data_IF_608222691192
#
_entry.id   IF_608222691192
#
_cell.length_a   1.000
_cell.length_b   1.000
_cell.length_c   1.000
_cell.angle_alpha   90.00
_cell.angle_beta   90.00
_cell.angle_gamma   90.00
#
_symmetry.space_group_name_H-M   'P 1'
#
loop_
_entity.id
_entity.type
_entity.pdbx_description
1 polymer ?
#
# COMPACT_ATOMS: atom_id res chain seq x y z
N UNK A 1 -5.59 46.83 -7.36
CA UNK A 1 -4.52 46.75 -8.20
C UNK A 1 -3.21 45.32 -7.67
N UNK A 2 -2.75 44.58 -8.93
CA UNK A 2 -1.72 43.84 -8.32
C UNK A 2 -0.28 44.31 -7.83
N UNK A 3 0.49 44.22 -6.89
CA UNK A 3 2.10 44.57 -6.80
C UNK A 3 2.87 43.65 -7.55
N UNK A 4 4.01 44.35 -7.61
CA UNK A 4 4.99 43.55 -8.23
C UNK A 4 5.41 42.29 -8.01
N UNK A 5 5.44 42.03 -6.43
CA UNK A 5 5.58 40.50 -5.97
C UNK A 5 4.55 39.49 -6.86
N UNK A 6 3.36 39.98 -6.51
CA UNK A 6 2.17 39.07 -7.19
C UNK A 6 2.76 38.79 -8.72
N UNK A 7 3.11 40.53 -9.22
CA UNK A 7 2.61 40.11 -10.84
C UNK A 7 4.47 38.89 -11.32
N UNK A 8 5.19 38.90 -10.38
CA UNK A 8 6.47 38.20 -10.46
C UNK A 8 5.75 36.88 -10.35
N UNK A 9 5.30 36.53 -9.01
CA UNK A 9 5.00 35.07 -8.85
C UNK A 9 3.28 34.32 -9.79
N UNK A 10 2.79 35.35 -10.63
CA UNK A 10 2.12 35.08 -11.87
C UNK A 10 2.95 34.67 -13.05
N UNK A 11 4.09 35.60 -13.54
CA UNK A 11 5.14 35.29 -14.30
C UNK A 11 6.32 34.06 -14.37
N UNK A 12 6.50 33.62 -12.95
CA UNK A 12 7.19 32.61 -13.04
C UNK A 12 6.76 31.23 -12.75
N UNK A 13 5.20 31.03 -12.18
CA UNK A 13 4.84 30.07 -11.94
C UNK A 13 3.58 29.04 -13.39
N UNK A 14 3.16 30.33 -13.47
CA UNK A 14 1.86 29.92 -14.62
C UNK A 14 2.41 29.90 -15.97
N UNK A 15 2.60 28.38 -16.47
CA UNK A 15 3.06 28.10 -17.36
C UNK A 15 2.44 28.70 -19.34
N UNK A 16 2.66 29.63 -19.65
CA UNK A 16 2.51 30.66 -20.79
C UNK A 16 1.83 29.74 -21.84
N UNK A 17 2.19 28.24 -22.11
CA UNK A 17 1.97 27.74 -23.03
C UNK A 17 0.90 27.24 -23.03
N UNK A 18 -0.05 26.95 -22.05
CA UNK A 18 -1.68 26.71 -21.48
C UNK A 18 -2.33 27.57 -20.56
N UNK A 19 -1.61 28.59 -20.44
CA UNK A 19 -2.92 29.48 -19.36
C UNK A 19 -2.07 31.26 -20.14
N UNK A 20 -3.13 31.98 -20.38
CA UNK A 20 -3.58 33.69 -20.58
C UNK A 20 -2.69 34.07 -19.46
N UNK A 21 -1.58 34.59 -18.88
CA UNK A 21 -1.06 35.36 -18.25
C UNK A 21 -1.48 36.96 -18.06
N UNK A 22 -2.14 37.24 -19.04
CA UNK A 22 -2.36 38.49 -19.08
C UNK A 22 -4.09 38.61 -18.53
N UNK A 23 -4.90 37.86 -18.91
CA UNK A 23 -5.77 37.24 -18.45
C UNK A 23 -6.44 37.07 -17.39
N UNK A 24 -5.17 36.12 -16.66
CA UNK A 24 -5.07 36.02 -15.25
C UNK A 24 -4.84 37.15 -14.35
N UNK A 25 -3.70 37.63 -15.02
CA UNK A 25 -3.62 39.36 -14.24
C UNK A 25 -5.32 40.39 -14.56
N UNK A 26 -5.16 40.41 -15.40
CA UNK A 26 -6.95 40.71 -15.18
C UNK A 26 -8.02 40.54 -14.34
N UNK A 27 -8.05 39.30 -14.43
CA UNK A 27 -9.53 38.45 -13.25
C UNK A 27 -9.11 38.94 -12.19
N UNK A 28 -7.64 38.75 -11.55
CA UNK A 28 -7.09 38.85 -10.71
C UNK A 28 -7.47 40.42 -10.19
N UNK A 29 -7.39 41.18 -11.11
CA UNK A 29 -7.79 43.05 -10.84
C UNK A 29 -9.06 43.53 -10.78
N UNK A 30 -10.26 42.58 -11.31
CA UNK A 30 -11.49 42.67 -10.70
C UNK A 30 -12.06 41.77 -9.78
N UNK A 31 -11.37 40.72 -9.25
CA UNK A 31 -12.04 39.76 -8.37
C UNK A 31 -10.85 39.93 -7.27
N UNK A 32 -11.67 40.16 -6.01
CA UNK A 32 -11.07 39.77 -4.64
C UNK A 32 -11.53 38.65 -3.97
N UNK A 33 -12.34 37.46 -4.55
CA UNK A 33 -12.80 35.91 -4.35
C UNK A 33 -12.35 35.50 -6.07
N UNK A 34 -11.80 34.59 -5.59
CA UNK A 34 -10.86 33.46 -7.04
C UNK A 34 -11.51 31.74 -6.60
N UNK A 35 -12.80 31.65 -7.67
CA UNK A 35 -12.91 30.27 -7.34
C UNK A 35 -12.39 29.97 -8.56
N UNK A 36 -13.18 28.74 -8.59
CA UNK A 36 -12.76 27.42 -9.77
C UNK A 36 -12.86 28.03 -11.38
N UNK A 37 -13.77 28.55 -11.28
CA UNK A 37 -14.36 29.74 -12.91
C UNK A 37 -12.47 30.38 -13.04
N UNK A 38 -11.51 30.36 -12.82
CA UNK A 38 -10.05 30.78 -13.38
C UNK A 38 -9.48 30.36 -13.95
N UNK A 39 -9.83 28.94 -13.51
CA UNK A 39 -9.22 27.88 -14.57
C UNK A 39 -9.25 27.94 -15.97
N UNK A 40 -10.55 27.82 -16.18
CA UNK A 40 -11.19 27.77 -17.54
C UNK A 40 -11.21 28.77 -17.98
N UNK A 41 -11.35 29.96 -17.26
CA UNK A 41 -11.66 31.51 -17.76
C UNK A 41 -9.87 31.59 -18.35
N UNK A 42 -8.86 31.24 -17.66
CA UNK A 42 -7.34 31.33 -18.17
C UNK A 42 -6.50 30.40 -19.25
N UNK A 43 -7.20 29.32 -19.64
CA UNK A 43 -7.10 28.32 -20.32
C UNK A 43 -6.82 28.92 -22.14
N UNK A 44 -5.62 28.53 -22.27
CA UNK A 44 -5.52 28.44 -24.11
C UNK A 44 -6.79 27.61 -24.82
N UNK A 45 -7.42 28.42 -25.84
CA UNK A 45 -7.90 27.25 -26.64
C UNK A 45 -7.10 26.60 -27.93
N UNK A 46 -7.53 25.94 -28.72
CA UNK A 46 -6.96 25.48 -29.93
C UNK A 46 -7.74 26.28 -30.82
N UNK A 47 -7.65 25.99 -32.04
CA UNK A 47 -8.07 25.92 -33.22
C UNK A 47 -9.21 25.65 -33.79
N UNK A 48 -9.80 25.03 -32.96
CA UNK A 48 -11.25 24.24 -32.82
C UNK A 48 -12.10 25.25 -31.84
N UNK A 49 -11.62 25.86 -31.19
CA UNK A 49 -12.66 26.74 -30.32
C UNK A 49 -12.55 25.72 -28.72
N UNK A 50 -12.34 24.56 -28.59
CA UNK A 50 -11.94 23.37 -27.50
C UNK A 50 -10.76 24.31 -26.90
N UNK A 51 -10.81 23.63 -25.65
CA UNK A 51 -9.19 23.97 -25.26
C UNK A 51 -7.98 23.14 -25.93
N UNK A 52 -6.82 23.40 -26.63
CA UNK A 52 -5.80 22.41 -26.58
C UNK A 52 -6.60 21.07 -25.43
N UNK A 53 -5.94 19.92 -25.63
CA UNK A 53 -6.60 18.80 -25.01
C UNK A 53 -5.43 19.05 -23.83
N UNK A 54 -5.53 19.58 -23.16
CA UNK A 54 -6.00 19.95 -21.64
C UNK A 54 -6.75 18.97 -21.55
N UNK A 55 -6.97 17.85 -21.38
CA UNK A 55 -7.99 17.42 -19.88
C UNK A 55 -7.34 18.46 -19.01
N UNK A 56 -8.25 19.68 -18.56
CA UNK A 56 -7.78 20.42 -17.48
C UNK A 56 -8.06 20.11 -16.37
N UNK A 57 -7.44 18.87 -15.67
CA UNK A 57 -7.92 18.18 -15.01
C UNK A 57 -8.40 18.86 -13.28
N UNK A 58 -7.76 20.01 -13.36
CA UNK A 58 -8.37 21.15 -12.64
C UNK A 58 -9.66 21.63 -12.86
N UNK A 59 -10.38 21.81 -13.64
CA UNK A 59 -11.29 22.21 -14.11
C UNK A 59 -12.41 20.69 -13.88
N UNK A 60 -11.41 19.30 -14.21
CA UNK A 60 -12.76 18.48 -14.20
C UNK A 60 -12.63 17.65 -13.11
N UNK A 61 -11.86 18.32 -11.96
CA UNK A 61 -11.60 17.74 -10.10
C UNK A 61 -12.20 18.82 -9.89
N UNK A 62 -12.60 19.92 -10.37
CA UNK A 62 -13.34 21.19 -9.39
C UNK A 62 -14.92 21.74 -10.19
N UNK A 63 -15.03 21.43 -11.15
CA UNK A 63 -16.16 21.22 -12.10
C UNK A 63 -16.99 20.20 -12.10
N UNK A 64 -18.33 20.57 -11.17
CA UNK A 64 -19.70 20.26 -11.01
C UNK A 64 -19.39 18.74 -10.89
N UNK A 65 -20.49 18.51 -10.08
CA UNK A 65 -20.90 17.05 -9.50
C UNK A 65 -22.03 16.10 -10.13
N UNK A 66 -22.38 16.44 -11.20
CA UNK A 66 -23.62 15.78 -11.97
C UNK A 66 -22.92 15.19 -13.34
N UNK A 67 -21.55 15.32 -13.71
CA UNK A 67 -20.54 14.60 -14.89
C UNK A 67 -20.62 12.75 -14.31
N UNK A 68 -20.07 12.98 -13.33
CA UNK A 68 -19.94 11.43 -12.71
C UNK A 68 -21.52 10.79 -12.31
N UNK A 69 -22.29 11.04 -13.73
CA UNK A 69 -23.49 9.89 -12.91
C UNK A 69 -23.39 8.42 -12.16
N UNK A 70 -23.77 8.91 -11.00
CA UNK A 70 -24.50 7.36 -10.50
C UNK A 70 -24.31 5.94 -11.73
N UNK A 71 -23.26 5.30 -11.26
CA UNK A 71 -23.98 4.13 -12.01
C UNK A 71 -25.05 3.59 -10.67
N UNK A 72 -25.85 3.42 -11.15
CA UNK A 72 -26.91 3.17 -10.65
C UNK A 72 -27.16 1.42 -10.83
N UNK A 73 -25.99 0.63 -9.94
CA UNK A 73 -26.25 -0.55 -10.32
C UNK A 73 -25.55 -1.14 -8.62
N UNK A 74 -26.03 -1.53 -7.81
CA UNK A 74 -25.59 -2.08 -6.60
C UNK A 74 -23.96 -2.35 -5.88
N UNK A 75 -24.24 -1.45 -4.40
CA UNK A 75 -23.67 -1.40 -3.26
C UNK A 75 -21.80 -1.09 -3.74
N UNK A 76 -21.68 0.36 -3.98
CA UNK A 76 -20.58 1.04 -4.05
C UNK A 76 -20.87 2.51 -3.06
N UNK A 77 -19.69 2.93 -1.94
CA UNK A 77 -20.08 4.33 -0.88
C UNK A 77 -20.33 4.79 -1.78
N UNK A 78 -21.10 6.18 -1.70
CA UNK A 78 -20.74 7.00 -2.88
C UNK A 78 -19.69 8.25 -2.05
N UNK A 79 -18.60 7.99 -2.25
CA UNK A 79 -17.49 9.47 -2.48
C UNK A 79 -18.15 10.69 -2.32
N UNK A 80 -17.64 11.69 -0.59
CA UNK A 80 -18.08 12.57 -1.13
C UNK A 80 -17.06 13.67 -1.69
N UNK A 81 -17.31 14.34 -2.92
CA UNK A 81 -15.94 15.11 -3.19
C UNK A 81 -15.89 16.18 -2.58
N UNK A 82 -14.67 16.40 -1.86
CA UNK A 82 -14.02 17.92 -1.92
C UNK A 82 -14.12 18.72 -2.29
N UNK A 83 -15.57 20.01 -2.49
CA UNK A 83 -15.60 20.75 -3.59
C UNK A 83 -14.87 22.11 -3.27
N UNK A 84 -14.15 22.52 -4.05
CA UNK A 84 -13.26 23.86 -4.00
C UNK A 84 -13.76 25.35 -3.53
N UNK A 85 -13.24 25.63 -2.49
CA UNK A 85 -14.31 26.78 -1.99
C UNK A 85 -13.45 27.90 -2.58
N UNK A 86 -14.08 29.00 -3.05
CA UNK A 86 -13.20 30.38 -3.26
C UNK A 86 -12.68 30.96 -2.24
N UNK A 87 -11.43 31.53 -3.01
CA UNK A 87 -10.36 31.86 -1.88
C UNK A 87 -10.18 33.18 -2.36
N UNK A 88 -9.57 33.98 -1.34
CA UNK A 88 -8.93 35.40 -0.99
C UNK A 88 -8.39 35.90 -2.32
N UNK A 89 -8.17 36.62 -3.23
CA UNK A 89 -6.99 37.12 -4.05
C UNK A 89 -5.76 36.52 -3.73
N UNK A 90 -5.47 36.97 -2.53
CA UNK A 90 -3.98 36.98 -2.07
C UNK A 90 -3.74 35.64 -1.43
N UNK A 91 -4.58 34.93 -1.14
CA UNK A 91 -4.63 33.38 -1.08
C UNK A 91 -4.59 32.76 -2.77
N UNK A 92 -5.12 32.77 -3.38
CA UNK A 92 -4.94 32.36 -4.37
C UNK A 92 -3.51 32.70 -5.25
N UNK A 93 -3.24 33.83 -4.87
CA UNK A 93 -2.17 34.13 -5.64
C UNK A 93 -0.36 33.67 -4.97
N UNK A 94 -1.13 33.32 -3.81
CA UNK A 94 0.09 31.99 -2.82
C UNK A 94 0.20 31.17 -3.57
N UNK A 95 -0.90 30.70 -3.74
CA UNK A 95 -1.07 28.89 -4.46
C UNK A 95 -0.87 28.89 -5.63
N UNK A 96 -0.78 30.08 -6.77
CA UNK A 96 -0.06 29.69 -7.81
C UNK A 96 1.08 28.71 -7.74
N UNK A 97 2.08 28.48 -7.21
CA UNK A 97 2.88 27.67 -7.28
C UNK A 97 2.68 26.23 -7.82
N UNK A 98 1.72 25.93 -6.88
CA UNK A 98 1.09 24.57 -6.72
C UNK A 98 0.14 24.26 -7.93
N UNK A 99 -0.99 25.27 -7.84
CA UNK A 99 -2.00 25.03 -8.38
C UNK A 99 -1.74 24.82 -10.14
N UNK A 100 -0.74 25.85 -10.31
CA UNK A 100 -0.13 25.76 -12.25
C UNK A 100 1.09 24.82 -12.24
N UNK A 101 1.55 23.97 -11.24
CA UNK A 101 2.62 23.22 -11.34
C UNK A 101 2.32 21.75 -12.21
N UNK A 102 3.58 21.43 -12.83
CA UNK A 102 3.05 20.19 -13.87
C UNK A 102 5.01 19.39 -13.72
N UNK A 103 5.20 18.48 -13.80
CA UNK A 103 5.96 17.43 -13.77
C UNK A 103 5.94 17.07 -15.56
N UNK A 104 7.50 17.40 -16.19
CA UNK A 104 7.75 17.26 -17.14
C UNK A 104 7.04 18.06 -18.32
N UNK A 105 7.46 17.79 -19.68
CA UNK A 105 7.01 18.05 -21.07
C UNK A 105 5.95 17.48 -21.39
N UNK A 106 4.61 17.76 -21.82
CA UNK A 106 4.01 17.03 -23.02
C UNK A 106 4.07 16.07 -23.20
N UNK A 107 2.71 14.27 -22.51
CA UNK A 107 2.43 13.41 -22.56
C UNK A 107 2.03 13.54 -24.28
N UNK A 108 2.54 12.75 -24.99
CA UNK A 108 2.19 12.39 -26.30
C UNK A 108 1.10 11.29 -26.15
N UNK A 109 -0.14 11.44 -26.39
CA UNK A 109 -1.50 10.55 -26.61
C UNK A 109 -1.60 10.21 -28.24
N UNK A 110 -1.91 9.34 -28.68
CA UNK A 110 -2.63 8.65 -29.93
C UNK A 110 -3.43 7.82 -29.81
N UNK A 111 -4.87 8.75 -30.89
CA UNK A 111 -6.30 8.78 -30.75
C UNK A 111 -6.43 8.03 -32.39
N UNK A 112 -6.22 6.99 -32.54
CA UNK A 112 -6.37 6.99 -33.41
C UNK A 112 -5.28 6.65 -35.10
N UNK A 113 -5.48 7.81 -35.88
CA UNK A 113 -3.98 8.34 -36.75
C UNK A 113 -3.59 9.80 -35.86
N UNK A 114 -4.38 10.34 -34.60
CA UNK A 114 -3.99 11.27 -34.50
C UNK A 114 -3.36 11.28 -33.45
N UNK A 115 -2.25 11.93 -33.25
CA UNK A 115 -1.15 12.43 -32.05
C UNK A 115 -1.38 13.94 -31.14
N UNK A 116 -1.56 13.40 -29.63
CA UNK A 116 -2.43 14.42 -29.03
C UNK A 116 -0.99 14.93 -28.37
N UNK A 117 -1.30 16.00 -27.70
CA UNK A 117 -0.40 16.52 -26.13
C UNK A 117 -0.95 17.01 -25.57
N UNK A 118 -0.48 16.68 -24.20
CA UNK A 118 -1.53 16.61 -23.04
C UNK A 118 -0.59 16.83 -22.13
N UNK A 119 -0.80 18.13 -21.07
CA UNK A 119 -0.58 18.27 -20.36
C UNK A 119 -0.70 18.24 -18.83
N UNK A 120 -0.80 17.19 -18.11
CA UNK A 120 -1.12 16.66 -17.17
C UNK A 120 -0.40 17.04 -15.86
N UNK A 121 -1.51 17.54 -14.93
CA UNK A 121 -0.94 18.17 -13.56
C UNK A 121 -1.26 16.92 -12.88
N UNK A 122 -0.51 15.71 -12.87
CA UNK A 122 -0.50 14.72 -12.09
C UNK A 122 -0.82 14.61 -10.40
N UNK A 123 0.23 16.12 -10.11
CA UNK A 123 0.91 16.47 -8.55
C UNK A 123 -0.29 16.62 -8.03
N UNK A 124 -1.00 17.25 -8.22
CA UNK A 124 -2.11 18.20 -7.38
C UNK A 124 -3.61 17.22 -8.12
N UNK A 125 -3.71 16.58 -9.05
CA UNK A 125 -4.86 14.95 -8.98
C UNK A 125 -4.43 14.18 -8.09
N UNK A 126 -3.12 13.73 -7.50
CA UNK A 126 -2.64 12.50 -6.94
C UNK A 126 -3.21 13.05 -5.13
N UNK A 127 -2.88 14.73 -5.34
CA UNK A 127 -3.76 15.06 -3.77
C UNK A 127 -4.73 14.79 -3.55
N UNK A 128 -5.40 15.46 -5.10
CA UNK A 128 -7.18 15.39 -4.83
C UNK A 128 -7.75 14.13 -4.59
N UNK A 129 -7.14 12.89 -5.05
CA UNK A 129 -7.22 11.80 -4.97
C UNK A 129 -7.30 11.14 -3.17
N UNK A 130 -6.86 11.84 -2.53
CA UNK A 130 -6.66 11.48 -0.99
C UNK A 130 -7.16 12.24 0.29
N UNK A 131 -7.95 13.62 -0.44
CA UNK A 131 -9.24 14.48 0.21
C UNK A 131 -10.03 13.54 0.93
N UNK A 132 -10.88 13.86 2.02
CA UNK A 132 -12.12 13.48 2.47
C UNK A 132 -11.79 12.36 2.94
N UNK A 133 -13.25 11.95 3.80
CA UNK A 133 -13.28 10.45 4.22
C UNK A 133 -13.34 9.18 3.82
N UNK A 134 -13.06 9.13 2.29
CA UNK A 134 -12.86 8.08 1.44
C UNK A 134 -11.99 8.43 0.36
N UNK A 135 -10.85 8.31 0.10
CA UNK A 135 -9.61 8.36 -0.51
C UNK A 135 -9.38 7.37 -1.16
N UNK A 136 -9.11 7.73 -2.66
CA UNK A 136 -9.29 7.08 -3.67
C UNK A 136 -8.24 5.61 -3.75
N UNK A 137 -7.36 5.84 -2.97
CA UNK A 137 -6.28 4.71 -2.63
C UNK A 137 -6.38 4.13 -1.06
N UNK A 138 -7.14 3.04 -0.10
CA UNK A 138 -6.99 3.31 0.87
C UNK A 138 -5.76 2.27 1.39
N UNK A 139 -4.55 1.64 0.37
CA UNK A 139 -3.67 1.19 0.80
C UNK A 139 -2.28 1.68 1.66
N UNK A 140 -2.33 3.09 1.57
CA UNK A 140 -1.37 3.78 1.73
C UNK A 140 -1.77 5.31 2.17
N UNK A 141 -3.16 4.96 3.20
CA UNK A 141 -3.75 6.14 4.17
C UNK A 141 -4.20 5.80 5.22
N UNK A 142 -3.40 5.70 6.29
CA UNK A 142 -3.29 5.57 7.63
C UNK A 142 -3.59 6.96 8.81
N UNK A 143 -3.97 7.69 8.22
CA UNK A 143 -4.64 9.23 8.74
C UNK A 143 -5.45 8.78 9.50
N UNK A 144 -5.58 9.27 11.12
CA UNK A 144 -6.82 9.25 11.39
C UNK A 144 -7.60 10.31 11.44
N UNK A 145 -7.44 11.18 10.93
CA UNK A 145 -8.34 12.27 10.18
C UNK A 145 -7.86 12.67 8.77
N UNK A 146 -9.55 12.79 8.15
CA UNK A 146 -9.39 13.16 6.61
C UNK A 146 -8.80 14.16 6.34
N UNK A 147 -7.64 13.96 5.35
CA UNK A 147 -7.12 14.84 4.85
C UNK A 147 -7.73 15.99 4.19
N UNK A 148 -7.84 17.62 4.58
CA UNK A 148 -9.15 18.34 3.96
C UNK A 148 -7.89 18.99 2.75
N UNK A 149 -8.47 19.31 1.76
CA UNK A 149 -8.09 20.68 0.68
C UNK A 149 -6.88 22.01 1.17
N UNK A 150 -7.44 22.48 2.25
CA UNK A 150 -6.49 23.13 3.00
C UNK A 150 -5.36 22.95 3.78
N UNK A 151 -5.78 21.89 4.37
CA UNK A 151 -4.61 21.45 5.24
C UNK A 151 -3.81 20.93 4.14
N UNK A 152 -4.00 20.45 2.78
CA UNK A 152 -3.05 19.90 1.91
C UNK A 152 -2.37 21.33 1.36
N UNK A 153 -2.98 22.41 1.58
CA UNK A 153 -2.22 23.55 1.32
C UNK A 153 -1.15 24.06 2.25
N UNK A 154 -1.50 24.07 3.06
CA UNK A 154 -0.72 24.49 4.39
C UNK A 154 0.48 23.95 4.82
N UNK A 155 0.72 22.10 4.33
CA UNK A 155 1.82 21.68 4.01
C UNK A 155 2.01 21.67 2.81
N UNK A 156 1.81 22.19 1.33
CA UNK A 156 2.63 22.60 0.60
C UNK A 156 3.16 24.26 0.82
N UNK A 157 2.49 24.97 1.54
CA UNK A 157 3.53 26.33 1.86
C UNK A 157 4.17 26.29 3.13
N UNK A 158 4.11 25.55 3.79
CA UNK A 158 5.15 25.12 4.41
C UNK A 158 6.40 24.39 3.99
N UNK A 159 6.21 23.59 3.15
CA UNK A 159 7.52 23.01 2.78
C UNK A 159 8.04 24.45 1.57
N UNK A 160 7.06 24.71 1.15
CA UNK A 160 7.92 25.70 -0.15
C UNK A 160 8.26 26.91 0.23
N UNK A 161 7.19 27.54 1.38
CA UNK A 161 7.92 28.87 2.04
C UNK A 161 8.71 28.84 3.01
N UNK A 162 8.32 28.07 4.09
CA UNK A 162 9.16 28.17 5.49
C UNK A 162 10.21 27.32 5.34
N UNK A 163 10.28 26.14 4.74
CA UNK A 163 11.33 25.13 4.63
C UNK A 163 12.41 25.28 3.19
N UNK A 164 11.65 26.09 2.03
CA UNK A 164 12.62 26.48 1.01
C UNK A 164 13.18 25.29 -0.21
N UNK A 165 12.41 24.02 0.10
CA UNK A 165 11.79 23.05 -0.89
C UNK A 165 11.57 23.47 -2.32
N UNK A 166 12.01 23.36 -3.39
CA UNK A 166 11.88 23.09 -4.76
C UNK A 166 10.32 22.85 -4.72
N UNK A 167 9.81 23.03 -5.82
CA UNK A 167 8.18 22.36 -6.49
C UNK A 167 8.74 20.94 -6.51
N UNK A 168 9.59 20.68 -7.30
CA UNK A 168 10.11 19.48 -8.11
C UNK A 168 10.61 18.64 -6.81
N UNK A 169 11.29 19.07 -5.57
CA UNK A 169 11.51 18.50 -4.26
C UNK A 169 10.28 18.26 -3.70
N UNK A 170 9.37 18.68 -3.95
CA UNK A 170 8.03 18.02 -3.08
C UNK A 170 7.13 17.40 -3.82
N UNK A 171 7.06 17.72 -5.51
CA UNK A 171 6.30 16.85 -5.78
C UNK A 171 6.68 15.50 -6.59
N UNK A 172 8.18 15.80 -6.61
CA UNK A 172 9.40 14.25 -6.44
C UNK A 172 9.19 13.52 -5.75
N UNK A 173 8.57 14.21 -4.95
CA UNK A 173 8.88 13.27 -3.45
C UNK A 173 8.02 11.83 -3.49
N UNK A 174 6.95 11.80 -3.43
CA UNK A 174 5.98 10.89 -3.70
C UNK A 174 6.73 9.80 -4.30
N UNK A 175 6.90 10.39 -5.88
CA UNK A 175 6.97 9.24 -7.15
C UNK A 175 9.26 8.64 -6.71
N UNK A 176 9.88 9.46 -5.77
CA UNK A 176 11.17 9.18 -5.04
C UNK A 176 10.51 7.70 -4.10
N UNK A 177 9.87 7.98 -3.13
CA UNK A 177 9.48 6.92 -2.57
C UNK A 177 9.00 5.79 -2.59
N UNK A 178 8.23 5.81 -4.21
CA UNK A 178 7.55 4.94 -4.46
C UNK A 178 7.39 4.37 -6.08
N UNK A 179 9.54 5.13 -6.58
CA UNK A 179 9.52 4.73 -7.57
C UNK A 179 8.89 4.53 -8.74
N UNK A 180 7.97 5.49 -8.62
CA UNK A 180 7.00 6.13 -9.99
C UNK A 180 5.79 4.69 -10.21
N UNK A 181 5.39 4.31 -8.93
CA UNK A 181 4.36 3.16 -9.11
C UNK A 181 3.07 4.40 -8.84
N UNK A 182 1.32 3.89 -9.25
CA UNK A 182 0.37 4.67 -9.27
C UNK A 182 0.53 4.77 -7.84
N UNK A 183 0.83 4.58 -7.29
CA UNK A 183 0.22 4.80 -5.36
C UNK A 183 1.06 6.01 -5.11
N UNK A 184 0.26 7.18 -4.27
CA UNK A 184 0.10 7.83 -4.03
C UNK A 184 0.21 7.99 -2.11
N UNK A 185 1.06 8.81 -1.70
CA UNK A 185 1.47 8.75 0.32
C UNK A 185 1.54 10.06 0.33
N UNK A 186 0.79 11.29 -0.15
CA UNK A 186 0.30 12.50 0.31
C UNK A 186 0.05 12.68 1.55
N UNK A 187 -1.08 11.78 2.18
CA UNK A 187 -1.93 11.57 3.19
C UNK A 187 -1.54 10.84 4.27
N UNK A 188 -0.43 10.09 4.27
CA UNK A 188 0.63 9.25 5.52
C UNK A 188 1.66 10.26 5.52
N UNK A 189 2.40 11.45 4.34
CA UNK A 189 3.12 11.89 4.67
C UNK A 189 3.04 13.33 4.85
N UNK A 190 2.12 14.11 4.48
CA UNK A 190 1.66 15.57 5.14
C UNK A 190 1.27 14.78 7.24
N UNK A 191 0.84 14.03 7.15
CA UNK A 191 0.19 13.85 9.02
C UNK A 191 1.93 13.15 9.65
N UNK A 192 2.94 12.81 8.30
CA UNK A 192 4.04 12.76 8.71
C UNK A 192 4.73 13.71 9.31
N UNK A 193 4.54 14.63 8.76
CA UNK A 193 5.13 16.19 8.64
C UNK A 193 4.48 17.14 9.85
N UNK A 194 2.82 16.59 10.01
CA UNK A 194 2.27 17.15 11.38
C UNK A 194 2.97 16.23 12.62
N UNK A 195 3.17 14.97 12.68
CA UNK A 195 4.61 14.47 13.59
C UNK A 195 5.61 15.21 13.92
N UNK A 196 6.46 15.29 12.46
CA UNK A 196 7.49 15.86 12.62
C UNK A 196 7.52 17.79 13.13
N UNK A 197 6.71 18.16 12.84
CA UNK A 197 6.25 19.65 13.90
C UNK A 197 6.44 19.42 15.43
N UNK A 198 5.25 18.11 15.81
CA UNK A 198 5.14 17.92 17.27
C UNK A 198 6.47 17.69 17.90
N UNK A 199 7.47 16.72 17.11
CA UNK A 199 8.37 15.95 17.76
C UNK A 199 9.72 17.06 17.50
N UNK A 200 9.48 17.97 16.98
CA UNK A 200 10.37 18.97 16.05
C UNK A 200 11.61 18.56 15.53
N UNK A 201 11.51 17.40 14.33
CA UNK A 201 12.34 16.82 13.79
C UNK A 201 12.51 17.38 12.58
N UNK A 202 13.43 17.93 12.04
CA UNK A 202 14.26 18.91 10.73
C UNK A 202 13.77 17.41 9.02
N UNK A 203 13.68 16.86 9.55
CA UNK A 203 13.37 15.63 8.26
C UNK A 203 12.28 15.35 8.03
N UNK A 204 11.21 16.40 6.82
CA UNK A 204 10.51 15.99 6.85
C UNK A 204 9.90 15.24 5.41
N UNK A 205 11.40 15.08 4.69
CA UNK A 205 11.34 13.59 3.39
C UNK A 205 12.47 12.94 3.59
N UNK A 206 12.13 11.78 4.68
CA UNK A 206 12.86 10.90 4.84
C UNK A 206 13.10 9.71 3.28
N UNK A 207 14.39 9.41 3.17
CA UNK A 207 14.58 8.10 2.27
C UNK A 207 13.90 7.28 2.72
N UNK A 208 13.68 6.61 3.84
CA UNK A 208 12.83 5.49 4.76
C UNK A 208 12.31 5.40 4.87
N UNK A 209 11.04 6.36 4.30
CA UNK A 209 9.85 6.97 4.85
C UNK A 209 9.03 6.23 5.80
N UNK A 210 8.26 4.85 6.02
CA UNK A 210 7.84 4.32 6.67
C UNK A 210 8.05 3.91 7.23
N UNK A 211 9.47 3.84 8.25
CA UNK A 211 10.56 3.45 8.71
C UNK A 211 10.34 4.87 9.80
N UNK A 212 10.27 6.11 9.52
CA UNK A 212 10.16 7.32 9.94
C UNK A 212 8.90 7.60 10.24
N UNK A 213 7.99 7.55 9.64
CA UNK A 213 6.76 7.03 9.56
C UNK A 213 6.04 7.16 11.16
N UNK A 214 6.09 5.30 11.36
CA UNK A 214 5.86 4.83 11.99
C UNK A 214 6.78 4.80 13.55
N UNK A 215 7.96 5.09 13.34
CA UNK A 215 8.69 5.96 14.59
C UNK A 215 8.18 6.87 15.13
N UNK A 216 7.75 7.99 14.24
CA UNK A 216 6.19 9.28 14.78
C UNK A 216 5.44 8.81 15.06
N UNK A 217 4.93 8.19 14.71
CA UNK A 217 3.61 7.47 15.07
C UNK A 217 3.49 6.91 16.52
N UNK A 218 4.62 6.35 16.67
CA UNK A 218 4.82 5.47 18.36
C UNK A 218 5.22 6.63 19.20
N UNK A 219 5.79 7.72 18.66
CA UNK A 219 6.43 8.76 19.71
C UNK A 219 5.24 10.00 19.87
N UNK A 220 4.32 10.26 19.23
CA UNK A 220 3.32 10.44 19.19
C UNK A 220 1.59 9.98 20.21
N UNK A 221 2.02 8.74 20.40
CA UNK A 221 0.97 8.00 21.14
C UNK A 221 0.38 6.83 19.97
N UNK A 222 0.39 7.21 18.77
CA UNK A 222 -0.53 6.32 17.81
C UNK A 222 0.13 5.02 17.56
N UNK A 223 -0.96 4.25 17.14
CA UNK A 223 -0.74 2.78 16.77
C UNK A 223 0.67 2.77 15.86
N UNK A 224 1.10 2.20 15.61
CA UNK A 224 2.04 1.86 13.88
C UNK A 224 1.73 1.07 13.27
N UNK A 225 1.99 1.06 11.84
CA UNK A 225 1.33 0.88 11.02
C UNK A 225 1.33 -1.47 10.57
N UNK A 226 0.98 -1.61 10.72
CA UNK A 226 1.32 -3.08 10.11
C UNK A 226 1.63 -3.38 8.76
N UNK A 227 2.39 -3.72 8.14
CA UNK A 227 2.34 -4.37 6.75
C UNK A 227 2.43 -5.44 6.40
N UNK A 228 1.28 -6.02 6.11
CA UNK A 228 1.24 -7.27 5.81
C UNK A 228 1.89 -7.78 4.39
N UNK A 229 1.79 -8.97 4.45
CA UNK A 229 2.70 -9.92 3.56
C UNK A 229 1.69 -9.54 2.20
N UNK A 230 2.22 -9.34 1.26
CA UNK A 230 1.56 -9.20 -0.09
C UNK A 230 1.40 -10.79 -0.81
N UNK A 231 0.74 -10.44 -1.75
CA UNK A 231 0.51 -12.19 -2.56
C UNK A 231 2.23 -11.79 -3.31
N UNK A 232 2.74 -13.46 -3.54
CA UNK A 232 3.68 -13.78 -4.16
C UNK A 232 3.95 -13.71 -5.77
N UNK A 233 2.66 -13.83 -6.27
CA UNK A 233 2.41 -14.25 -7.92
C UNK A 233 1.26 -13.93 -8.35
N UNK A 234 0.86 -12.44 -8.73
CA UNK A 234 -0.42 -11.89 -9.10
C UNK A 234 -0.89 -12.97 -10.22
N UNK A 235 -0.40 -13.50 -11.04
CA UNK A 235 -0.63 -13.70 -12.28
C UNK A 235 -1.14 -15.27 -11.72
N UNK A 236 -0.80 -15.49 -11.11
CA UNK A 236 -1.35 -17.05 -10.63
C UNK A 236 -3.07 -17.06 -10.06
N UNK A 237 -3.16 -15.49 -9.93
CA UNK A 237 -4.62 -15.39 -10.25
C UNK A 237 -5.56 -15.77 -11.66
N UNK A 238 -4.72 -15.74 -12.48
CA UNK A 238 -5.28 -16.13 -13.81
C UNK A 238 -5.71 -17.75 -14.70
N UNK A 239 -5.02 -18.56 -14.01
CA UNK A 239 -4.50 -20.09 -13.74
C UNK A 239 -5.32 -20.66 -12.84
N UNK A 240 -5.17 -20.47 -11.45
CA UNK A 240 -5.30 -21.55 -10.49
C UNK A 240 -5.35 -20.22 -8.89
N UNK A 241 -6.74 -20.17 -8.72
CA UNK A 241 -7.40 -19.02 -7.09
C UNK A 241 -6.67 -19.87 -6.44
N UNK A 242 -6.89 -21.31 -6.15
CA UNK A 242 -6.73 -22.15 -4.85
C UNK A 242 -5.01 -22.16 -4.63
N UNK A 243 -4.40 -21.57 -5.56
CA UNK A 243 -2.94 -21.39 -5.48
C UNK A 243 -1.97 -20.34 -5.40
N UNK A 244 -2.52 -19.18 -4.38
CA UNK A 244 -1.92 -18.47 -4.45
C UNK A 244 -1.04 -18.20 -3.56
N UNK A 245 0.24 -18.13 -3.42
CA UNK A 245 1.55 -18.39 -2.43
C UNK A 245 1.90 -17.34 -2.29
N UNK A 246 1.69 -16.58 -0.94
CA UNK A 246 1.92 -15.54 -0.01
C UNK A 246 3.67 -15.45 0.31
N UNK A 247 4.07 -16.57 0.01
CA UNK A 247 6.04 -16.74 0.28
C UNK A 247 6.19 -17.77 -0.75
N UNK A 248 7.33 -18.25 -1.00
CA UNK A 248 8.22 -18.86 -1.57
C UNK A 248 9.35 -19.53 -0.56
N UNK A 249 9.38 -20.93 -0.85
CA UNK A 249 10.66 -21.20 -0.48
C UNK A 249 11.51 -21.74 -1.36
N UNK A 250 12.78 -21.47 -1.30
CA UNK A 250 13.81 -21.65 -1.99
C UNK A 250 15.35 -22.33 -1.36
N UNK A 251 14.99 -23.60 -1.23
CA UNK A 251 16.13 -24.22 -0.62
C UNK A 251 15.90 -24.31 0.99
N UNK A 252 17.03 -23.53 1.43
CA UNK A 252 17.28 -22.86 3.21
C UNK A 252 16.72 -21.87 3.09
N UNK A 253 16.04 -21.22 2.45
CA UNK A 253 15.40 -19.78 2.42
C UNK A 253 13.87 -19.31 2.24
N UNK A 254 13.15 -18.58 3.01
CA UNK A 254 11.51 -18.05 2.86
C UNK A 254 11.84 -17.40 1.98
N UNK A 255 10.75 -16.66 1.19
CA UNK A 255 10.78 -15.17 0.37
C UNK A 255 9.64 -14.92 0.41
N UNK A 256 9.49 -13.89 1.39
CA UNK A 256 7.86 -12.81 0.82
C UNK A 256 8.06 -11.24 0.04
N UNK A 257 6.77 -10.83 -0.69
CA UNK A 257 6.75 -9.75 -1.17
C UNK A 257 5.94 -9.00 -0.27
N UNK A 258 6.10 -7.49 -0.57
CA UNK A 258 5.59 -6.93 0.61
C UNK A 258 5.95 -5.29 0.31
N UNK A 259 5.33 -4.43 1.27
CA UNK A 259 6.38 -3.19 1.39
C UNK A 259 6.63 -3.29 2.99
N UNK A 260 7.40 -3.41 3.06
CA UNK A 260 8.82 -3.87 4.17
C UNK A 260 9.65 -3.00 4.65
N UNK A 261 9.25 -2.56 5.70
CA UNK A 261 9.70 -0.87 6.16
C UNK A 261 11.16 -1.55 7.04
N UNK A 262 11.92 -0.34 5.96
CA UNK A 262 13.18 -0.75 6.39
C UNK A 262 14.20 0.35 7.42
N UNK A 263 15.23 -0.20 8.50
CA UNK A 263 15.70 1.10 9.22
C UNK A 263 16.75 2.16 8.34
N UNK A 264 17.18 2.98 9.38
CA UNK A 264 18.20 3.67 8.32
C UNK A 264 19.54 3.03 7.72
N UNK A 265 19.64 1.97 8.54
CA UNK A 265 20.39 0.60 7.67
C UNK A 265 20.03 -0.26 6.62
N UNK A 266 19.05 -0.38 6.58
CA UNK A 266 18.70 -0.74 5.54
C UNK A 266 18.23 -2.36 6.23
N UNK A 267 18.06 -2.61 7.59
CA UNK A 267 17.24 -3.59 8.66
C UNK A 267 15.91 -3.55 8.26
N UNK A 268 15.45 -4.82 8.19
CA UNK A 268 13.91 -4.50 8.49
C UNK A 268 13.48 -4.61 9.90
N UNK A 269 12.52 -4.09 9.99
CA UNK A 269 11.49 -3.57 11.12
C UNK A 269 10.78 -4.61 11.74
N UNK A 270 10.67 -5.57 12.17
CA UNK A 270 9.93 -6.82 12.09
C UNK A 270 8.55 -6.58 13.32
N UNK A 271 8.92 -5.63 14.66
CA UNK A 271 7.63 -5.50 14.99
C UNK A 271 6.98 -4.56 14.11
N UNK A 272 6.86 -4.09 12.90
CA UNK A 272 5.94 -3.70 12.44
C UNK A 272 5.19 -4.45 10.77
N UNK A 273 6.01 -6.00 10.82
CA UNK A 273 5.67 -6.59 9.59
C UNK A 273 4.81 -7.33 10.38
N UNK A 274 3.72 -7.79 9.03
CA UNK A 274 2.79 -8.87 9.33
C UNK A 274 3.37 -10.58 9.53
N UNK A 275 5.18 -10.71 9.70
CA UNK A 275 5.30 -11.59 10.03
C UNK A 275 6.47 -11.84 11.12
N UNK A 276 6.31 -12.99 11.78
CA UNK A 276 6.87 -13.02 13.09
C UNK A 276 7.86 -14.30 12.88
N UNK A 277 9.18 -14.27 13.18
CA UNK A 277 10.28 -14.85 13.03
C UNK A 277 10.85 -15.09 14.19
N UNK A 278 11.20 -16.56 14.84
CA UNK A 278 12.15 -17.15 16.00
C UNK A 278 13.20 -18.12 14.94
N UNK A 279 14.19 -17.44 15.96
CA UNK A 279 15.87 -18.00 15.53
C UNK A 279 16.04 -18.60 14.29
N UNK A 280 15.52 -17.73 13.30
CA UNK A 280 16.52 -17.20 11.66
C UNK A 280 17.96 -17.13 11.82
N UNK A 281 18.38 -17.76 10.76
CA UNK A 281 19.95 -17.25 11.09
C UNK A 281 20.04 -15.71 10.29
N UNK A 282 19.45 -15.65 9.31
CA UNK A 282 19.22 -14.01 8.89
C UNK A 282 17.82 -13.27 8.33
N UNK A 283 17.95 -12.09 8.77
CA UNK A 283 16.78 -11.69 7.82
C UNK A 283 16.97 -10.58 6.81
N UNK A 284 16.43 -10.20 5.68
CA UNK A 284 17.42 -9.67 4.88
C UNK A 284 15.84 -8.85 3.94
N UNK A 285 15.70 -7.72 3.60
CA UNK A 285 15.18 -6.93 2.52
C UNK A 285 16.03 -6.71 1.32
N UNK A 286 15.56 -7.23 0.21
CA UNK A 286 16.47 -7.30 -0.69
C UNK A 286 15.46 -6.99 -2.28
N UNK A 287 16.02 -6.41 -3.29
CA UNK A 287 15.43 -6.41 -4.47
C UNK A 287 14.19 -5.55 -4.32
N UNK A 288 14.66 -4.03 -3.83
CA UNK A 288 14.14 -2.85 -2.98
C UNK A 288 13.78 -2.18 -4.07
N UNK A 289 12.06 -2.09 -4.69
CA UNK A 289 11.67 -1.12 -5.67
C UNK A 289 10.73 -0.22 -5.01
N UNK A 290 11.42 1.41 -4.89
CA UNK A 290 10.12 1.84 -4.14
C UNK A 290 9.78 1.30 -2.58
N UNK A 291 8.83 1.46 -2.64
CA UNK A 291 8.21 0.88 -1.24
C UNK A 291 8.17 -0.78 -1.53
N UNK A 292 8.43 -1.28 -2.65
CA UNK A 292 7.94 -2.91 -2.90
C UNK A 292 9.93 -3.14 -2.71
N UNK A 293 9.79 -4.47 -1.94
CA UNK A 293 10.75 -5.44 -1.81
C UNK A 293 10.91 -6.57 -1.55
N UNK A 294 11.17 -7.62 -1.40
CA UNK A 294 11.53 -9.40 -1.06
C UNK A 294 12.13 -9.07 0.03
N UNK A 295 11.39 -9.37 1.42
CA UNK A 295 11.85 -9.87 2.25
C UNK A 295 12.24 -11.39 2.37
N UNK A 296 13.99 -11.62 2.71
CA UNK A 296 14.35 -13.33 2.76
C UNK A 296 14.57 -13.87 4.02
N UNK A 297 14.48 -14.46 4.64
CA UNK A 297 14.46 -15.44 5.86
C UNK A 297 15.65 -16.18 5.64
N UNK A 298 17.22 -16.50 6.39
CA UNK A 298 17.73 -17.66 5.96
C UNK A 298 17.44 -18.40 7.63
N UNK A 299 16.77 -19.76 6.82
CA UNK A 299 16.17 -20.38 7.51
C UNK A 299 17.27 -21.76 8.64
N UNK A 300 17.08 -21.83 9.86
CA UNK A 300 18.07 -22.77 10.50
C UNK A 300 16.97 -23.64 11.45
N UNK A 301 18.16 -25.05 11.32
CA UNK A 301 16.82 -26.60 11.86
C UNK A 301 15.79 -25.94 12.96
N UNK A 302 15.46 -24.86 13.41
CA UNK A 302 15.58 -24.55 14.92
C UNK A 302 13.95 -23.60 14.37
N UNK A 303 14.06 -22.57 12.97
CA UNK A 303 13.46 -21.25 12.98
C UNK A 303 12.12 -21.80 13.00
N UNK A 304 11.08 -20.72 13.13
CA UNK A 304 9.65 -20.80 13.46
C UNK A 304 9.71 -19.22 12.58
N UNK A 305 8.66 -19.67 11.43
CA UNK A 305 7.92 -19.00 10.90
C UNK A 305 6.24 -18.63 11.30
N UNK A 306 5.45 -17.31 11.61
CA UNK A 306 4.20 -17.51 11.62
C UNK A 306 4.03 -15.79 10.93
N UNK A 307 3.34 -15.87 10.07
CA UNK A 307 2.33 -14.50 8.91
C UNK A 307 1.59 -14.32 9.52
N UNK A 308 0.27 -13.09 9.60
CA UNK A 308 -0.33 -12.44 10.29
C UNK A 308 -1.24 -12.55 9.13
N UNK A 309 -2.59 -13.35 8.23
CA UNK A 309 -3.63 -13.50 7.69
C UNK A 309 -4.45 -13.47 7.89
N UNK A 310 -5.17 -12.21 6.93
CA UNK A 310 -7.16 -11.87 6.54
C UNK A 310 -7.48 -13.32 6.16
N UNK A 311 -8.71 -13.64 6.79
CA UNK A 311 -9.37 -14.32 5.86
C UNK A 311 -10.43 -14.12 4.85
N UNK A 312 -10.31 -14.83 3.72
CA UNK A 312 -11.06 -14.43 2.19
C UNK A 312 -12.22 -15.34 2.02
N UNK A 313 -12.57 -14.67 1.42
CA UNK A 313 -14.01 -15.66 0.85
C UNK A 313 -13.56 -16.45 -0.37
N UNK A 314 -14.72 -17.38 -0.56
CA UNK A 314 -14.82 -18.13 -1.52
C UNK A 314 -13.71 -17.70 -2.76
N UNK A 315 -14.33 -16.61 -3.51
CA UNK A 315 -13.76 -15.87 -4.71
C UNK A 315 -12.31 -15.08 -4.30
N UNK A 316 -11.85 -15.28 -3.42
CA UNK A 316 -10.67 -14.78 -2.95
C UNK A 316 -10.21 -13.60 -1.97
N UNK A 317 -11.82 -12.61 -2.19
CA UNK A 317 -11.88 -11.63 -1.23
C UNK A 317 -11.00 -11.59 -0.11
N UNK A 318 -10.75 -10.11 0.51
CA UNK A 318 -10.51 -10.54 2.07
C UNK A 318 -12.01 -9.81 2.62
N UNK A 319 -11.64 -10.74 3.75
CA UNK A 319 -13.29 -10.47 4.41
C UNK A 319 -12.58 -9.35 5.23
N UNK A 320 -13.80 -8.09 5.25
CA UNK A 320 -13.28 -7.08 5.88
C UNK A 320 -13.34 -6.65 7.58
N UNK A 321 -14.37 -7.76 7.51
CA UNK A 321 -14.74 -7.89 9.20
C UNK A 321 -14.38 -9.21 10.30
N UNK A 322 -13.33 -9.39 9.72
CA UNK A 322 -12.36 -10.71 10.43
C UNK A 322 -11.01 -10.04 10.42
N UNK A 323 -10.61 -10.10 12.03
CA UNK A 323 -9.48 -9.97 12.34
C UNK A 323 -8.56 -10.74 12.00
N UNK A 324 -7.01 -9.96 11.60
CA UNK A 324 -5.90 -11.28 10.90
C UNK A 324 -5.49 -11.76 11.73
N UNK A 325 -5.52 -13.55 11.56
CA UNK A 325 -4.42 -14.43 12.35
C UNK A 325 -3.34 -14.71 12.43
N UNK A 326 -2.81 -14.59 13.51
CA UNK A 326 -1.70 -15.34 13.28
C UNK A 326 -1.18 -17.22 13.08
N UNK A 327 -1.00 -17.37 11.72
CA UNK A 327 -0.92 -18.61 11.14
C UNK A 327 0.57 -19.10 11.32
N UNK A 328 1.25 -20.73 11.53
CA UNK A 328 2.34 -21.05 11.07
C UNK A 328 2.75 -21.17 10.09
N UNK A 329 3.40 -20.65 9.20
CA UNK A 329 3.99 -21.26 7.46
C UNK A 329 5.00 -22.15 7.87
N UNK A 330 6.44 -21.92 8.72
CA UNK A 330 6.85 -22.86 8.96
C UNK A 330 7.69 -23.27 10.46
N UNK A 331 7.74 -24.39 10.24
CA UNK A 331 8.63 -24.64 11.66
C UNK A 331 9.59 -25.89 11.09
N UNK A 332 11.10 -25.48 11.50
CA UNK A 332 12.52 -26.25 11.39
C UNK A 332 12.42 -27.42 11.95
N UNK A 333 12.80 -28.77 11.44
CA UNK A 333 12.89 -29.97 11.63
C UNK A 333 13.34 -30.10 13.31
N UNK A 334 13.90 -29.58 13.59
CA UNK A 334 14.42 -29.53 15.26
C UNK A 334 13.43 -29.30 16.09
N UNK A 335 12.16 -28.67 15.72
CA UNK A 335 11.30 -28.29 16.42
C UNK A 335 9.51 -28.77 16.33
N UNK A 336 10.13 -29.33 15.08
CA UNK A 336 8.35 -29.51 14.05
C UNK A 336 7.69 -30.76 15.00
N UNK A 337 6.98 -30.72 15.17
CA UNK A 337 5.84 -32.16 15.82
C UNK A 337 4.93 -32.17 15.06
N UNK A 338 4.04 -33.54 14.83
CA UNK A 338 2.86 -33.77 13.86
C UNK A 338 1.69 -33.83 14.36
N UNK A 339 1.04 -32.94 13.26
CA UNK A 339 -0.06 -32.80 13.61
C UNK A 339 -1.28 -33.35 13.22
N UNK A 340 -1.36 -34.27 14.44
CA UNK A 340 -2.49 -35.09 14.21
C UNK A 340 -3.93 -35.04 14.17
N UNK A 341 -4.16 -33.67 14.09
CA UNK A 341 -6.16 -33.08 14.76
C UNK A 341 -5.73 -32.62 13.34
N UNK A 342 -5.87 -32.50 11.74
CA UNK A 342 -5.21 -32.54 10.77
C UNK A 342 -6.06 -33.77 10.24
N UNK A 343 -5.35 -34.73 10.55
CA UNK A 343 -6.52 -36.03 10.06
C UNK A 343 -7.81 -36.41 10.69
N UNK A 344 -8.14 -36.05 11.54
CA UNK A 344 -9.61 -35.68 11.84
C UNK A 344 -10.02 -35.15 11.18
N UNK A 345 -9.70 -33.81 11.17
CA UNK A 345 -10.28 -33.12 10.28
C UNK A 345 -10.73 -33.41 8.91
N UNK A 346 -9.80 -33.83 8.26
CA UNK A 346 -9.79 -34.11 6.50
C UNK A 346 -10.63 -35.22 6.29
N UNK A 347 -10.69 -36.40 6.94
CA UNK A 347 -11.59 -37.64 7.37
C UNK A 347 -12.55 -37.22 7.14
N UNK A 348 -13.00 -36.09 8.07
CA UNK A 348 -14.26 -35.77 8.27
C UNK A 348 -14.89 -34.75 7.38
N UNK A 349 -14.00 -33.87 6.85
CA UNK A 349 -14.57 -32.92 5.77
C UNK A 349 -14.83 -34.13 4.29
N UNK A 350 -14.41 -34.76 4.23
CA UNK A 350 -14.58 -36.18 2.73
C UNK A 350 -15.36 -37.00 3.26
N UNK A 351 -15.88 -37.24 4.36
CA UNK A 351 -17.02 -38.00 4.71
C UNK A 351 -16.65 -39.36 4.67
N UNK A 352 -15.37 -39.76 5.15
CA UNK A 352 -14.72 -40.88 5.21
C UNK A 352 -14.96 -41.51 6.75
N UNK A 353 -14.99 -43.00 7.00
CA UNK A 353 -14.55 -43.31 8.76
C UNK A 353 -13.44 -44.11 8.66
N UNK A 354 -12.77 -43.90 9.84
CA UNK A 354 -11.22 -44.05 10.56
C UNK A 354 -10.91 -45.75 9.58
N UNK A 355 -12.26 -46.71 9.46
CA UNK A 355 -11.87 -47.96 9.08
C UNK A 355 -11.53 -48.09 7.11
N UNK A 356 -12.39 -46.75 6.37
CA UNK A 356 -12.07 -46.85 4.88
C UNK A 356 -10.75 -45.56 5.15
N UNK A 357 -10.24 -44.99 6.00
CA UNK A 357 -8.65 -44.51 5.54
C UNK A 357 -7.80 -45.83 5.43
N UNK A 358 -8.32 -46.56 7.27
CA UNK A 358 -6.88 -47.35 7.14
C UNK A 358 -7.16 -48.63 6.11
N UNK A 359 -8.18 -49.11 6.20
CA UNK A 359 -8.24 -49.96 4.44
C UNK A 359 -7.53 -49.04 3.25
N UNK A 360 -7.82 -47.91 2.88
CA UNK A 360 -7.21 -47.01 1.75
C UNK A 360 -5.53 -47.09 1.76
N UNK A 361 -5.56 -46.59 2.99
CA UNK A 361 -3.61 -46.28 3.30
C UNK A 361 -3.10 -47.92 3.50
N UNK A 362 -3.72 -48.83 3.44
CA UNK A 362 -3.13 -50.45 4.01
C UNK A 362 -2.69 -50.66 5.43
N UNK A 363 -3.32 -49.53 6.23
CA UNK A 363 -3.16 -49.82 7.76
C UNK A 363 -4.05 -50.81 8.80
N UNK A 364 -3.56 -50.98 9.51
CA UNK A 364 -4.45 -51.41 11.02
C UNK A 364 -5.15 -50.60 11.25
N UNK A 365 -6.65 -50.84 11.42
CA UNK A 365 -7.99 -49.59 11.52
C UNK A 365 -7.25 -48.94 13.51
N UNK A 366 -6.57 -50.13 14.24
CA UNK A 366 -6.09 -49.56 15.81
C UNK A 366 -4.67 -48.81 15.47
N UNK A 367 -3.93 -48.41 14.41
CA UNK A 367 -2.89 -48.06 14.30
C UNK A 367 -3.16 -46.52 13.56
N UNK A 368 -4.36 -47.19 12.41
CA UNK A 368 -4.91 -45.39 12.33
C UNK A 368 -5.63 -44.20 13.43
N UNK A 369 -6.26 -44.83 14.19
CA UNK A 369 -6.79 -44.72 15.16
C UNK A 369 -5.66 -44.05 15.79
N UNK A 370 -5.03 -44.61 16.78
CA UNK A 370 -3.57 -44.02 17.53
C UNK A 370 -2.30 -42.46 16.71
N UNK A 371 -2.88 -42.92 15.27
CA UNK A 371 -2.47 -41.32 14.57
C UNK A 371 -3.38 -40.17 14.86
N UNK A 372 -4.33 -40.50 14.64
CA UNK A 372 -5.70 -39.69 14.81
C UNK A 372 -5.61 -38.57 16.30
N UNK A 373 -5.22 -40.02 16.98
CA UNK A 373 -5.17 -39.53 18.29
C UNK A 373 -4.03 -38.83 18.63
N UNK A 374 -2.91 -38.84 18.11
CA UNK A 374 -1.46 -38.40 18.66
C UNK A 374 -0.83 -39.12 19.51
N UNK A 375 -1.53 -40.53 19.79
CA UNK A 375 -0.37 -41.91 20.31
C UNK A 375 0.69 -41.78 19.84
N UNK A 376 0.58 -42.11 18.67
CA UNK A 376 1.60 -42.59 17.47
C UNK A 376 1.84 -41.57 16.38
N UNK A 377 2.51 -41.74 15.60
CA UNK A 377 2.99 -41.43 14.45
C UNK A 377 3.07 -42.01 13.30
N UNK A 378 2.64 -41.38 12.20
CA UNK A 378 3.25 -42.58 10.79
C UNK A 378 4.45 -42.50 10.56
N UNK A 379 4.87 -43.27 9.67
CA UNK A 379 6.27 -43.25 9.35
C UNK A 379 6.33 -42.52 8.13
N UNK A 380 7.45 -42.43 7.28
CA UNK A 380 7.57 -41.72 5.68
C UNK A 380 6.81 -42.45 4.79
N UNK A 381 6.52 -43.90 5.06
CA UNK A 381 5.96 -44.22 4.14
C UNK A 381 4.00 -44.15 3.79
N UNK A 382 3.81 -44.53 5.35
CA UNK A 382 2.37 -43.91 5.35
C UNK A 382 1.73 -42.27 5.55
N UNK A 383 2.98 -41.84 5.64
CA UNK A 383 2.38 -40.70 5.51
C UNK A 383 1.57 -40.08 4.09
N UNK A 384 3.16 -40.56 3.35
CA UNK A 384 2.61 -40.53 1.92
C UNK A 384 1.11 -40.61 1.20
N UNK A 385 0.97 -42.08 1.92
CA UNK A 385 -0.43 -42.62 1.53
C UNK A 385 -1.82 -41.71 2.29
N UNK A 386 -1.45 -41.40 3.69
CA UNK A 386 -2.58 -40.76 3.91
C UNK A 386 -2.30 -38.96 3.44
N UNK A 387 -1.32 -38.63 3.19
CA UNK A 387 -1.33 -37.27 2.41
C UNK A 387 -2.04 -37.40 1.16
N UNK A 388 -1.73 -38.08 0.39
CA UNK A 388 -2.62 -38.76 -0.81
C UNK A 388 -4.15 -38.63 -1.04
N UNK A 389 -4.35 -39.94 0.33
CA UNK A 389 -5.63 -40.06 0.21
C UNK A 389 -6.71 -39.62 1.01
N UNK A 390 -6.17 -38.31 1.98
CA UNK A 390 -7.10 -37.19 3.02
C UNK A 390 -6.88 -35.95 1.87
N UNK A 391 -6.15 -36.03 0.68
CA UNK A 391 -6.12 -34.65 -0.12
C UNK A 391 -5.58 -33.93 0.37
N UNK A 392 -4.09 -33.61 1.16
CA UNK A 392 -3.56 -32.39 1.87
C UNK A 392 -2.04 -31.95 0.96
N UNK A 393 -2.68 -30.87 0.44
CA UNK A 393 -1.33 -30.57 -0.43
C UNK A 393 -0.13 -30.20 -0.37
N UNK A 394 0.00 -29.55 0.92
CA UNK A 394 0.87 -29.50 1.54
C UNK A 394 1.80 -30.19 2.84
N UNK A 395 2.91 -30.44 2.89
CA UNK A 395 3.51 -31.13 3.78
C UNK A 395 3.64 -30.00 5.02
N UNK A 396 3.60 -28.77 5.01
CA UNK A 396 3.67 -28.06 5.88
C UNK A 396 2.36 -28.04 6.95
N UNK A 397 1.21 -28.41 6.50
CA UNK A 397 -0.42 -28.44 7.29
C UNK A 397 -0.23 -29.67 8.26
N UNK A 398 0.89 -30.84 8.03
CA UNK A 398 0.61 -31.85 9.18
C UNK A 398 1.92 -31.44 9.92
N UNK A 399 2.40 -29.92 9.92
CA UNK A 399 3.51 -29.89 11.10
C UNK A 399 3.10 -28.77 11.66
N UNK A 400 3.48 -28.95 12.87
CA UNK A 400 3.33 -27.80 13.86
C UNK A 400 4.22 -27.69 14.45
N UNK A 401 4.02 -26.71 15.94
CA UNK A 401 5.90 -26.90 16.62
C UNK A 401 5.22 -26.80 18.00
N UNK A 402 5.99 -27.46 19.24
CA UNK A 402 6.52 -28.02 20.25
C UNK A 402 6.44 -26.26 20.44
N UNK A 403 5.53 -25.28 21.24
CA UNK A 403 5.56 -24.30 22.06
C UNK A 403 6.58 -24.38 23.89
N UNK A 404 6.69 -25.95 24.08
CA UNK A 404 7.49 -26.72 25.05
C UNK A 404 9.74 -26.69 25.14
N UNK A 405 9.10 -26.50 23.68
CA UNK A 405 11.06 -26.80 23.10
C UNK A 405 11.10 -25.69 22.72
N UNK A 406 10.22 -24.42 22.54
CA UNK A 406 10.14 -22.63 22.46
C UNK A 406 11.60 -23.03 23.49
N UNK A 407 11.09 -23.11 25.02
CA UNK A 407 11.67 -22.73 25.92
C UNK A 407 12.98 -23.36 26.23
N UNK A 408 13.01 -24.49 26.25
CA UNK A 408 14.23 -25.10 26.17
C UNK A 408 15.60 -25.11 25.52
N UNK A 409 15.80 -23.65 24.72
CA UNK A 409 16.71 -23.69 24.12
C UNK A 409 17.59 -21.64 24.37
N UNK A 410 17.54 -21.46 25.85
CA UNK A 410 18.61 -20.23 25.52
C UNK A 410 19.75 -20.64 26.08
N UNK A 411 20.66 -21.10 25.32
CA UNK A 411 22.33 -21.76 25.72
C UNK A 411 22.57 -21.33 24.46
N UNK A 412 23.33 -20.77 23.71
CA UNK A 412 24.48 -20.81 23.46
C UNK A 412 24.73 -19.17 22.82
N UNK A 413 24.73 -18.01 23.54
CA UNK A 413 25.83 -16.85 23.49
C UNK A 413 27.18 -17.52 23.42
N UNK A 414 28.01 -17.27 22.15
CA UNK A 414 29.36 -17.33 22.01
C UNK A 414 29.61 -16.27 21.06
#
# INVERSE_FOLDING_TARGET
MLNENQIEIIDKYVPEKYFDRNRLKKYLELHDMVGVEVFQYVAIRNENGLPDRFETVLPSMFANPDGWKKRDDDDEAYREFVEYQPEDRDTFIRRIPFNFYHKNDDRKYEEGEKEYTLWYACEIENIFCELGNEPFSTQNYHRSTPLGLEDAYQKLEYLFYERGYSLEDIFGYCDKVTDGSFESIYGDWFDYIDKCLQLGWDDVMPDAFYYKYNLARELTGEVPITFYIMEYDPEAWKERREQVKFFRRNGNKLEFYGKFPCDDNGEPVLRWIGVNIDNAVSVECVRKRGLDCYMEVTLAPNTVVRALVTERDEIGNELEDVDPEWVQIYAGPQIMTFNYKLLKKRRTELGYTQQQVADAVEANIRTYQKWENGETKPDGYYLLRILNWLDIPDVNDIITYDENLRKLKPALQL
#
